data_IF_460776066761
#
_entry.id   IF_460776066761
#
_cell.length_a   1.000
_cell.length_b   1.000
_cell.length_c   1.000
_cell.angle_alpha   90.00
_cell.angle_beta   90.00
_cell.angle_gamma   90.00
#
_symmetry.space_group_name_H-M   'P 1'
#
loop_
_entity.id
_entity.type
_entity.pdbx_description
1 polymer ?
#
# COMPACT_ATOMS: atom_id res chain seq x y z
N UNK A 1 10.13 11.74 25.88
CA UNK A 1 9.60 11.68 24.73
C UNK A 1 8.54 9.61 24.59
N UNK A 2 7.63 9.80 24.25
CA UNK A 2 7.40 8.47 23.71
C UNK A 2 7.71 7.80 22.57
N UNK A 3 8.83 6.85 22.86
CA UNK A 3 9.36 6.04 21.78
C UNK A 3 7.86 5.74 20.83
N UNK A 4 7.79 6.29 19.74
CA UNK A 4 6.55 6.13 18.43
C UNK A 4 6.58 4.66 18.92
N UNK A 5 4.84 3.91 19.37
CA UNK A 5 5.03 2.78 18.80
C UNK A 5 5.25 1.67 17.73
N UNK A 6 6.66 1.41 17.90
CA UNK A 6 6.92 0.31 16.95
C UNK A 6 5.58 -0.16 15.79
N UNK A 7 4.95 0.23 14.79
CA UNK A 7 4.25 -0.35 14.16
C UNK A 7 4.22 -1.66 13.14
N UNK A 8 4.24 -2.38 13.21
CA UNK A 8 4.78 -4.01 12.71
C UNK A 8 4.33 -4.07 11.44
N UNK A 9 3.20 -3.30 10.39
CA UNK A 9 3.08 -3.39 9.16
C UNK A 9 2.74 -2.01 8.36
N UNK A 10 2.94 -1.66 7.25
CA UNK A 10 2.69 -0.70 6.75
C UNK A 10 2.00 -1.19 5.49
N UNK A 11 0.80 -1.15 4.80
CA UNK A 11 -0.41 -1.74 3.88
C UNK A 11 0.11 -0.50 2.63
N UNK A 12 0.76 -0.87 1.74
CA UNK A 12 1.36 0.16 0.32
C UNK A 12 0.05 -0.52 -0.79
N UNK A 13 -1.01 0.90 -1.00
CA UNK A 13 -1.89 0.84 -2.03
C UNK A 13 -1.00 1.00 -3.69
N UNK A 14 -0.28 0.33 -4.20
CA UNK A 14 -0.04 1.33 -5.72
C UNK A 14 -0.60 1.24 -6.25
N UNK A 15 -0.50 2.89 -7.16
CA UNK A 15 -1.82 3.50 -7.39
C UNK A 15 -1.26 4.28 -9.08
N UNK A 16 -2.07 4.32 -10.25
CA UNK A 16 -0.82 5.52 -11.64
C UNK A 16 -2.38 6.24 -12.00
N UNK A 17 -3.76 5.71 -11.93
CA UNK A 17 -5.15 6.62 -12.46
C UNK A 17 -5.29 7.28 -11.41
N UNK A 18 -5.61 8.54 -12.02
CA UNK A 18 -6.08 9.83 -11.17
C UNK A 18 -7.36 9.57 -10.53
N UNK A 19 -8.12 8.52 -11.28
CA UNK A 19 -9.61 7.88 -11.10
C UNK A 19 -9.75 6.60 -10.52
N UNK A 20 -10.07 6.25 -9.52
CA UNK A 20 -10.13 4.93 -9.16
C UNK A 20 -11.19 4.13 -10.25
N UNK A 21 -11.57 3.05 -10.65
CA UNK A 21 -12.64 2.36 -11.55
C UNK A 21 -13.65 2.29 -9.78
N UNK A 22 -14.86 1.91 -10.71
CA UNK A 22 -15.53 1.77 -9.48
C UNK A 22 -15.33 0.35 -8.88
N UNK A 23 -14.60 -0.71 -9.09
CA UNK A 23 -14.30 -1.82 -8.00
C UNK A 23 -12.92 -1.65 -7.40
N UNK A 24 -11.58 -0.59 -8.24
CA UNK A 24 -10.76 -0.27 -7.40
C UNK A 24 -11.56 0.81 -6.08
N UNK A 25 -12.38 1.12 -6.48
CA UNK A 25 -12.82 2.19 -5.34
C UNK A 25 -13.40 1.48 -4.39
N UNK A 26 -14.34 0.20 -4.81
CA UNK A 26 -14.91 -0.55 -3.61
C UNK A 26 -13.59 -1.01 -2.72
N UNK A 27 -12.51 -2.21 -3.53
CA UNK A 27 -11.50 -2.69 -3.04
C UNK A 27 -10.69 -1.74 -1.96
N UNK A 28 -10.41 -0.53 -2.08
CA UNK A 28 -10.31 0.46 -1.07
C UNK A 28 -10.82 0.67 -0.04
N UNK A 29 -12.29 0.96 -0.14
CA UNK A 29 -13.16 1.08 0.54
C UNK A 29 -13.62 0.06 1.55
N UNK A 30 -13.08 -1.05 1.04
CA UNK A 30 -12.65 -2.75 1.69
C UNK A 30 -11.83 -2.79 2.69
N UNK A 31 -10.64 -2.04 2.57
CA UNK A 31 -9.70 -1.97 3.51
C UNK A 31 -10.21 -1.13 4.14
N UNK A 32 -10.68 0.17 4.50
CA UNK A 32 -11.30 1.18 5.48
C UNK A 32 -12.29 0.51 6.03
N UNK A 33 -13.43 -0.48 5.48
CA UNK A 33 -14.10 -0.94 6.13
C UNK A 33 -13.30 -2.21 7.32
N UNK A 34 -12.21 -2.74 6.92
CA UNK A 34 -11.80 -3.82 7.76
C UNK A 34 -11.04 -3.20 8.46
N UNK A 35 -10.79 -1.99 8.45
CA UNK A 35 -9.82 -1.27 9.82
C UNK A 35 -8.60 -1.42 9.83
N UNK A 36 -7.81 -2.05 8.09
CA UNK A 36 -6.80 -2.05 7.85
C UNK A 36 -5.68 -0.56 8.26
N UNK A 37 -4.53 -1.19 8.57
CA UNK A 37 -3.78 -0.09 9.80
C UNK A 37 -2.60 0.61 8.42
N UNK A 38 -2.20 1.96 8.85
CA UNK A 38 -1.12 2.35 8.37
C UNK A 38 -1.40 2.52 6.53
N UNK A 39 -2.52 2.66 5.50
CA UNK A 39 -2.57 2.32 4.67
C UNK A 39 -2.13 3.63 3.69
N UNK A 40 -0.53 2.91 2.93
CA UNK A 40 0.18 4.66 2.17
C UNK A 40 -0.33 4.57 0.38
N UNK A 41 -0.30 4.72 0.34
CA UNK A 41 -0.80 4.97 -1.49
C UNK A 41 1.11 5.21 -2.04
N UNK A 42 1.00 4.39 -2.52
CA UNK A 42 2.29 4.33 -3.91
C UNK A 42 2.50 4.61 -4.94
N UNK A 43 2.46 6.00 -5.46
CA UNK A 43 1.93 6.74 -6.81
C UNK A 43 3.15 7.61 -6.85
N UNK A 44 2.86 8.01 -8.60
CA UNK A 44 3.92 9.02 -9.13
C UNK A 44 4.02 10.36 -8.40
N UNK A 45 4.97 11.38 -8.24
CA UNK A 45 5.30 12.21 -7.53
C UNK A 45 4.03 13.27 -8.59
N UNK A 46 3.88 13.07 -9.77
CA UNK A 46 2.52 13.99 -10.31
C UNK A 46 1.26 13.98 -10.24
N UNK A 47 0.48 12.28 -9.52
CA UNK A 47 -0.59 11.89 -9.68
C UNK A 47 -0.96 12.91 -8.70
N UNK A 48 -2.63 13.44 -9.42
CA UNK A 48 -3.44 14.24 -8.38
C UNK A 48 -4.61 12.90 -7.52
N UNK A 49 -4.64 13.15 -6.24
CA UNK A 49 -5.02 12.08 -5.28
C UNK A 49 -6.27 12.57 -5.15
N UNK A 50 -7.08 13.74 -5.03
CA UNK A 50 -8.04 14.16 -5.03
C UNK A 50 -9.48 13.24 -4.56
N UNK A 51 -9.39 12.52 -5.83
CA UNK A 51 -10.46 11.36 -5.51
C UNK A 51 -10.50 10.12 -4.75
N UNK A 52 -8.99 9.66 -4.41
CA UNK A 52 -8.52 8.81 -3.32
C UNK A 52 -8.83 9.45 -1.96
N UNK A 53 -9.02 11.11 -1.39
CA UNK A 53 -8.95 11.31 -0.54
C UNK A 53 -10.33 12.12 -0.17
N UNK A 54 -11.04 11.50 -1.38
CA UNK A 54 -12.58 11.88 -0.92
C UNK A 54 -13.13 10.50 -0.37
N UNK A 55 -13.20 9.23 -0.91
CA UNK A 55 -12.83 8.46 -0.38
C UNK A 55 -12.38 8.04 1.07
N UNK A 56 -11.36 8.38 1.16
CA UNK A 56 -10.61 7.87 2.29
C UNK A 56 -9.80 8.80 2.53
N UNK A 57 -10.09 9.94 3.72
CA UNK A 57 -9.12 11.05 4.13
C UNK A 57 -8.00 10.73 4.95
N UNK A 58 -7.39 9.49 5.24
CA UNK A 58 -6.83 9.42 6.33
C UNK A 58 -5.46 8.67 5.59
N UNK A 59 -5.40 8.20 4.34
CA UNK A 59 -4.43 7.53 3.28
C UNK A 59 -3.41 8.28 3.36
N UNK A 60 -1.94 7.73 3.97
CA UNK A 60 -1.08 8.22 3.85
C UNK A 60 -0.34 7.99 1.85
N UNK A 61 0.95 8.93 2.13
CA UNK A 61 1.61 8.85 0.34
C UNK A 61 2.73 8.92 0.68
N UNK A 62 3.40 7.80 0.11
CA UNK A 62 4.52 7.56 -0.88
C UNK A 62 5.01 7.93 -2.61
N UNK A 63 5.52 8.46 -2.60
CA UNK A 63 5.71 9.11 -3.85
C UNK A 63 7.06 8.40 -4.63
N UNK A 64 6.93 8.25 -5.88
CA UNK A 64 8.08 7.81 -6.80
C UNK A 64 8.21 7.93 -7.63
N UNK A 65 9.48 8.35 -8.65
CA UNK A 65 9.61 8.72 -9.76
C UNK A 65 8.76 8.29 -10.79
N UNK A 66 7.79 8.92 -11.80
CA UNK A 66 6.59 8.97 -12.43
C UNK A 66 7.51 7.78 -13.71
N UNK A 67 8.45 8.00 -13.76
CA UNK A 67 9.33 6.37 -14.96
C UNK A 67 9.10 5.30 -14.27
N UNK A 68 8.65 4.91 -13.02
CA UNK A 68 8.06 3.80 -12.61
C UNK A 68 6.90 3.50 -13.25
N UNK A 69 5.64 4.42 -13.40
CA UNK A 69 4.79 3.76 -13.72
C UNK A 69 3.81 4.31 -15.01
N UNK A 70 4.90 4.13 -16.29
CA UNK A 70 4.79 4.37 -17.48
C UNK A 70 4.30 2.68 -18.47
N UNK A 71 4.61 1.78 -17.60
CA UNK A 71 4.10 0.26 -17.80
C UNK A 71 4.24 -0.62 -17.25
N UNK A 72 3.26 -2.10 -16.95
CA UNK A 72 3.13 -2.63 -16.11
C UNK A 72 4.74 -2.75 -15.54
N UNK A 73 5.60 -3.13 -16.63
CA UNK A 73 7.23 -3.70 -15.93
C UNK A 73 7.99 -2.44 -15.35
N UNK A 74 7.62 -1.04 -15.86
CA UNK A 74 8.62 -0.37 -15.15
C UNK A 74 7.84 -0.26 -13.40
N UNK A 75 6.56 -0.60 -13.35
CA UNK A 75 5.86 -1.17 -12.13
C UNK A 75 6.49 -1.85 -11.67
N UNK A 76 6.56 -3.18 -12.06
CA UNK A 76 7.42 -4.49 -11.50
C UNK A 76 8.53 -4.00 -10.96
N UNK A 77 9.21 -3.83 -11.79
CA UNK A 77 11.10 -3.44 -11.45
C UNK A 77 11.05 -2.79 -10.56
N UNK A 78 10.87 -1.95 -9.89
CA UNK A 78 10.10 -0.64 -8.65
C UNK A 78 9.52 -1.56 -7.82
N UNK A 79 8.80 -3.09 -7.99
CA UNK A 79 7.99 -3.60 -6.67
C UNK A 79 9.36 -4.91 -6.45
N UNK A 80 10.24 -5.17 -6.93
CA UNK A 80 10.98 -5.97 -6.86
C UNK A 80 12.53 -4.88 -6.56
N UNK A 81 12.70 -4.12 -6.33
CA UNK A 81 13.97 -3.12 -6.22
C UNK A 81 13.73 -2.59 -4.90
N UNK A 82 15.12 -2.73 -4.00
CA UNK A 82 15.18 -2.33 -2.68
C UNK A 82 14.16 -0.49 -2.62
N UNK A 83 14.41 0.13 -3.81
CA UNK A 83 13.82 2.02 -3.61
C UNK A 83 12.50 1.74 -3.11
N UNK A 84 11.54 0.52 -3.21
CA UNK A 84 10.45 0.48 -2.97
C UNK A 84 10.02 0.49 -1.52
N UNK A 85 10.90 -0.29 -0.63
CA UNK A 85 10.79 -0.79 0.59
C UNK A 85 11.73 0.22 1.47
N UNK A 86 12.62 0.62 1.07
CA UNK A 86 13.33 1.82 1.71
C UNK A 86 12.75 2.76 2.78
N UNK A 87 11.66 3.61 1.98
CA UNK A 87 10.87 4.57 3.14
C UNK A 87 10.18 3.69 3.95
N UNK A 88 10.18 2.50 4.63
CA UNK A 88 9.37 2.07 5.38
C UNK A 88 10.49 1.25 6.46
N UNK A 89 11.54 0.59 6.10
CA UNK A 89 12.49 -0.22 7.12
C UNK A 89 12.25 0.66 7.89
N UNK A 90 12.28 1.50 9.00
CA UNK A 90 12.46 1.99 9.73
C UNK A 90 11.62 2.50 11.20
N UNK A 91 10.29 1.84 10.25
CA UNK A 91 9.45 2.50 11.23
C UNK A 91 8.70 0.53 11.23
N UNK A 92 8.42 0.14 10.15
CA UNK A 92 7.70 -1.15 9.67
C UNK A 92 8.60 -2.51 9.93
N UNK A 93 8.36 -3.58 10.35
CA UNK A 93 8.81 -5.16 10.20
C UNK A 93 7.95 -5.53 8.76
N UNK A 94 6.99 -5.36 8.64
CA UNK A 94 6.19 -6.03 7.30
C UNK A 94 5.66 -5.04 6.20
N UNK A 95 5.73 -5.51 5.15
CA UNK A 95 5.21 -4.77 4.13
C UNK A 95 3.89 -5.38 3.35
N UNK A 96 2.84 -4.66 3.30
CA UNK A 96 1.64 -5.87 2.67
C UNK A 96 1.86 -4.93 0.94
N UNK A 97 1.84 -5.77 0.00
CA UNK A 97 1.15 -4.87 -1.42
C UNK A 97 0.30 -4.90 -1.53
N UNK A 98 -1.28 -4.51 -1.38
CA UNK A 98 -2.74 -4.54 -1.58
C UNK A 98 -2.78 -3.92 -3.17
N UNK A 99 -2.83 -4.80 -4.26
CA UNK A 99 -3.41 -3.84 -5.01
C UNK A 99 -5.01 -3.74 -5.40
N UNK A 100 -5.09 -2.85 -6.08
CA UNK A 100 -6.76 -2.92 -6.53
C UNK A 100 -7.59 -3.73 -6.87
N UNK A 101 -6.98 -4.18 -7.98
CA UNK A 101 -7.25 -5.85 -8.66
C UNK A 101 -8.10 -6.66 -7.87
N UNK A 102 -7.51 -6.63 -6.24
CA UNK A 102 -7.77 -7.88 -5.33
C UNK A 102 -9.05 -6.84 -4.57
N UNK A 103 -9.24 -7.89 -3.58
CA UNK A 103 -10.45 -7.62 -2.45
C UNK A 103 -10.49 -8.15 -0.96
N UNK A 104 -10.21 -7.75 -0.33
CA UNK A 104 -9.48 -7.79 1.11
C UNK A 104 -10.97 -8.82 1.82
N UNK A 105 -11.05 -10.12 2.06
CA UNK A 105 -12.21 -10.64 2.33
C UNK A 105 -12.45 -10.18 4.53
N UNK A 106 -11.56 -10.18 4.78
CA UNK A 106 -11.07 -10.43 6.31
C UNK A 106 -9.24 -9.61 6.69
N UNK A 107 -9.65 -8.91 7.90
CA UNK A 107 -8.55 -8.13 8.35
C UNK A 107 -7.48 -9.13 9.17
N UNK A 108 -7.11 -10.15 8.40
CA UNK A 108 -5.88 -11.26 9.31
C UNK A 108 -4.53 -10.89 9.25
N UNK A 109 -4.04 -9.37 8.83
CA UNK A 109 -2.57 -9.10 8.69
C UNK A 109 -1.60 -9.14 10.03
N UNK A 110 -2.20 -9.03 10.91
CA UNK A 110 -1.52 -8.67 12.09
C UNK A 110 -1.37 -10.31 12.25
N UNK A 111 -2.30 -11.10 12.32
CA UNK A 111 -2.07 -12.64 12.51
C UNK A 111 -0.65 -13.16 11.59
N UNK A 112 -0.82 -12.62 10.81
CA UNK A 112 -0.08 -13.34 9.52
C UNK A 112 1.66 -12.80 10.02
N UNK A 113 1.69 -11.42 10.29
CA UNK A 113 2.97 -11.02 11.57
C UNK A 113 3.84 -11.33 12.27
N UNK A 114 2.65 -12.45 12.94
CA UNK A 114 2.76 -12.66 14.44
C UNK A 114 3.35 -14.57 14.05
N UNK A 115 3.53 -15.33 12.66
CA UNK A 115 3.88 -16.33 12.53
C UNK A 115 5.41 -16.24 12.31
N UNK A 116 5.54 -15.51 12.18
CA UNK A 116 7.36 -15.38 11.79
C UNK A 116 8.20 -15.80 10.71
N UNK A 117 7.04 -15.59 9.17
CA UNK A 117 7.70 -16.03 7.89
C UNK A 117 8.60 -15.07 7.46
N UNK A 118 8.99 -14.61 6.69
CA UNK A 118 9.64 -13.85 5.98
C UNK A 118 8.87 -12.89 5.09
N UNK A 119 8.02 -14.09 4.52
CA UNK A 119 7.11 -13.81 3.23
C UNK A 119 5.80 -14.53 3.17
N UNK A 120 4.97 -13.63 2.43
CA UNK A 120 4.00 -14.99 2.26
C UNK A 120 3.36 -13.92 0.88
N UNK A 121 2.90 -15.07 0.18
CA UNK A 121 2.44 -14.90 -1.27
C UNK A 121 2.10 -16.34 -1.89
N UNK A 122 1.61 -15.78 -3.52
CA UNK A 122 0.97 -16.69 -4.13
C UNK A 122 2.10 -17.46 -4.77
N UNK A 123 2.47 -18.91 -4.73
CA UNK A 123 3.61 -19.66 -5.61
C UNK A 123 3.46 -19.57 -7.06
#
# INVERSE_FOLDING_TARGET
MPIPSHQRYVTTVPIYKRQPSLSEARSLLQLRLLEVENVTLACPEVLDLSEYFNLWPELQIQRYASKHFVSVQSYNDLAISPSFYVPFVDQYDYLLISQLDTFLLSNQIRGFCNQGYDYFGAP
#
